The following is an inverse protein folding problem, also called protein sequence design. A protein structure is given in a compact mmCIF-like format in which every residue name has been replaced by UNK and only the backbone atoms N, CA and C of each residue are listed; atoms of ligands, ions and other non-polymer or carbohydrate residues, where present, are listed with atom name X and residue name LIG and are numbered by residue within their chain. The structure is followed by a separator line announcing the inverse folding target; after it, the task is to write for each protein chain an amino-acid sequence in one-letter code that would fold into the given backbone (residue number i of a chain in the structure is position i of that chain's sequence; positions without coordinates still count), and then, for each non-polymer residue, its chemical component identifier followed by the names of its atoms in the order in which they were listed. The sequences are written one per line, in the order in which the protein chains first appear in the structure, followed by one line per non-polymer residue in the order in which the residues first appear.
data_IF_995829690006
#
_entry.id   IF_995829690006
#
_cell.length_a   1.000
_cell.length_b   1.000
_cell.length_c   1.000
_cell.angle_alpha   90.00
_cell.angle_beta   90.00
_cell.angle_gamma   90.00
#
_symmetry.space_group_name_H-M   'P 1'
#
loop_
_entity.id
_entity.type
_entity.pdbx_description
1 polymer ?
#
# COMPACT_ATOMS: atom_id res chain seq x y z
N UNK A 1 -1.35 -1.55 -1.03
CA UNK A 1 -1.48 -1.29 -2.18
C UNK A 1 -0.36 -1.80 -2.40
N UNK A 2 -0.15 -2.46 -4.02
CA UNK A 2 1.24 -2.74 -4.39
C UNK A 2 1.10 -2.21 -5.77
N UNK A 3 2.31 -2.03 -6.42
CA UNK A 3 2.68 -1.80 -7.99
C UNK A 3 3.45 -3.00 -8.71
N UNK A 4 3.38 -3.98 -9.20
CA UNK A 4 3.77 -4.82 -9.89
C UNK A 4 4.48 -4.31 -11.68
N UNK A 5 5.60 -4.45 -11.69
CA UNK A 5 6.14 -3.95 -13.00
C UNK A 5 6.66 -5.26 -13.73
N UNK A 6 6.57 -4.95 -15.00
CA UNK A 6 7.36 -5.86 -16.02
C UNK A 6 8.43 -5.69 -15.56
N UNK A 7 9.50 -6.64 -16.12
CA UNK A 7 11.15 -7.08 -16.18
C UNK A 7 11.92 -5.52 -17.06
N UNK A 8 10.89 -5.58 -17.65
CA UNK A 8 11.16 -4.33 -19.22
C UNK A 8 11.98 -3.08 -18.09
N UNK A 9 11.11 -3.02 -16.66
CA UNK A 9 10.98 -1.67 -16.48
C UNK A 9 12.18 -1.66 -14.99
N UNK A 10 12.96 -2.96 -14.97
CA UNK A 10 14.20 -2.69 -14.25
C UNK A 10 15.81 -3.00 -14.82
N UNK A 11 16.39 -2.12 -14.50
CA UNK A 11 17.58 -1.89 -15.24
C UNK A 11 18.52 -2.79 -14.64
N UNK A 12 19.47 -3.84 -15.87
CA UNK A 12 20.88 -4.20 -15.15
C UNK A 12 21.55 -4.20 -14.10
N UNK A 13 21.88 -4.77 -13.07
CA UNK A 13 21.51 -6.43 -13.35
C UNK A 13 20.27 -7.26 -12.68
N UNK A 14 19.48 -5.56 -12.19
CA UNK A 14 18.15 -6.49 -11.00
C UNK A 14 16.96 -7.24 -12.66
N UNK A 15 17.28 -6.60 -13.78
CA UNK A 15 16.27 -7.41 -14.31
C UNK A 15 16.92 -9.02 -14.47
N UNK A 16 17.90 -9.40 -14.85
CA UNK A 16 18.69 -10.61 -14.88
C UNK A 16 18.26 -11.13 -13.22
N UNK A 17 18.59 -10.66 -12.05
CA UNK A 17 18.11 -11.36 -10.95
C UNK A 17 16.32 -11.70 -10.76
N UNK A 18 15.70 -10.56 -11.16
CA UNK A 18 14.19 -11.23 -10.93
C UNK A 18 13.56 -11.88 -12.11
N UNK A 19 14.43 -12.20 -13.15
CA UNK A 19 14.04 -13.19 -14.01
C UNK A 19 14.15 -14.64 -13.86
N UNK A 20 15.75 -14.71 -12.89
CA UNK A 20 15.90 -16.39 -12.60
C UNK A 20 14.96 -16.51 -11.17
N UNK A 21 14.56 -15.25 -10.03
CA UNK A 21 13.72 -15.49 -9.23
C UNK A 21 12.69 -15.85 -9.69
N UNK A 22 11.57 -15.56 -10.77
CA UNK A 22 10.43 -16.01 -11.24
C UNK A 22 10.28 -17.65 -11.88
N UNK A 23 11.82 -17.87 -11.80
CA UNK A 23 12.13 -19.25 -12.53
C UNK A 23 11.90 -20.12 -11.45
N UNK A 24 12.43 -19.51 -10.61
CA UNK A 24 12.79 -20.52 -9.58
C UNK A 24 11.53 -20.84 -8.67
N UNK A 25 10.40 -20.56 -9.08
CA UNK A 25 8.93 -20.92 -8.32
C UNK A 25 8.42 -20.59 -7.26
N UNK A 26 9.91 -19.90 -6.54
CA UNK A 26 9.32 -19.23 -5.14
C UNK A 26 8.48 -18.75 -4.97
N UNK A 27 7.23 -18.45 -4.01
CA UNK A 27 6.24 -17.35 -4.02
C UNK A 27 5.88 -17.06 -2.61
N UNK A 28 6.75 -16.14 -1.95
CA UNK A 28 7.13 -15.67 -0.52
C UNK A 28 5.41 -14.46 -0.57
N UNK A 29 5.08 -15.23 1.03
CA UNK A 29 3.58 -14.28 0.88
C UNK A 29 4.00 -13.33 1.96
N UNK A 30 2.87 -12.11 2.17
CA UNK A 30 2.90 -11.58 2.66
C UNK A 30 2.93 -11.46 4.00
N UNK A 31 2.84 -12.54 4.41
CA UNK A 31 2.63 -13.61 5.80
C UNK A 31 4.48 -13.70 6.34
N UNK A 32 4.94 -14.34 5.26
CA UNK A 32 6.53 -14.79 5.26
C UNK A 32 7.15 -13.32 5.16
N UNK A 33 7.01 -12.00 4.61
CA UNK A 33 7.54 -10.67 4.91
C UNK A 33 7.90 -10.54 6.29
N UNK A 34 6.31 -10.71 6.72
CA UNK A 34 6.02 -10.13 8.33
C UNK A 34 6.54 -10.84 9.16
N UNK A 35 6.64 -12.20 9.24
CA UNK A 35 7.13 -12.93 10.21
C UNK A 35 8.76 -12.97 10.33
N UNK A 36 9.31 -12.86 8.95
CA UNK A 36 10.68 -12.12 9.11
C UNK A 36 11.05 -10.76 9.32
N UNK A 37 9.95 -9.64 9.38
CA UNK A 37 10.46 -8.52 9.76
C UNK A 37 10.28 -8.63 11.35
N UNK A 38 8.99 -9.16 11.45
CA UNK A 38 8.56 -8.99 13.35
C UNK A 38 10.07 -10.23 13.88
N UNK A 39 10.40 -10.95 13.49
CA UNK A 39 11.61 -12.17 13.99
C UNK A 39 12.80 -10.75 14.50
N UNK A 40 13.18 -9.96 13.10
CA UNK A 40 14.52 -9.23 13.71
C UNK A 40 14.02 -8.19 14.41
N UNK A 41 13.19 -7.84 14.71
CA UNK A 41 12.35 -6.91 16.03
C UNK A 41 12.70 -7.81 17.60
N UNK A 42 12.76 -8.90 17.83
CA UNK A 42 12.98 -9.33 19.22
C UNK A 42 14.41 -10.17 19.05
N UNK A 43 15.21 -9.48 18.26
CA UNK A 43 16.33 -10.14 18.04
C UNK A 43 17.60 -9.55 19.59
N UNK A 44 18.57 -10.16 20.09
CA UNK A 44 19.26 -9.17 20.88
C UNK A 44 20.60 -9.28 20.26
N UNK A 45 21.05 -8.23 19.50
CA UNK A 45 20.65 -6.82 19.90
C UNK A 45 19.73 -6.67 18.84
N UNK A 46 18.52 -5.51 18.66
CA UNK A 46 17.71 -5.50 17.95
C UNK A 46 17.87 -4.82 16.43
N UNK A 47 17.39 -5.47 15.79
CA UNK A 47 17.59 -5.19 14.39
C UNK A 47 16.34 -4.23 14.45
N UNK A 48 16.30 -2.87 14.04
CA UNK A 48 15.34 -1.82 14.02
C UNK A 48 14.80 -1.88 12.42
N UNK A 49 15.70 -2.08 11.59
CA UNK A 49 15.48 -1.96 9.92
C UNK A 49 16.45 -3.37 9.63
N UNK A 50 16.44 -3.91 8.48
CA UNK A 50 17.03 -4.97 7.83
C UNK A 50 18.52 -4.86 7.27
N UNK A 51 19.36 -5.19 7.58
CA UNK A 51 20.94 -4.85 6.99
C UNK A 51 21.24 -5.48 5.89
N UNK A 52 20.11 -5.68 5.26
CA UNK A 52 20.56 -5.73 3.61
C UNK A 52 18.86 -5.77 2.97
N UNK A 53 19.15 -5.50 1.63
CA UNK A 53 17.59 -5.14 0.58
C UNK A 53 17.20 -6.43 0.75
N UNK A 54 15.19 -7.04 0.77
CA UNK A 54 14.88 -8.20 0.60
C UNK A 54 15.42 -8.26 -0.65
N UNK A 55 15.94 -9.70 -0.99
CA UNK A 55 16.13 -10.29 -2.59
C UNK A 55 14.16 -11.53 -2.53
N UNK A 56 13.51 -10.89 -2.43
CA UNK A 56 12.15 -11.33 -2.56
C UNK A 56 11.44 -10.52 -3.14
N UNK A 57 10.34 -10.95 -3.96
CA UNK A 57 9.50 -9.97 -5.10
C UNK A 57 8.28 -10.95 -4.35
N UNK A 58 7.12 -9.94 -4.54
CA UNK A 58 5.46 -10.67 -4.99
C UNK A 58 5.88 -10.57 -6.40
N UNK A 59 5.02 -11.88 -7.44
CA UNK A 59 5.20 -12.10 -8.78
C UNK A 59 3.96 -12.49 -8.93
N UNK A 60 3.09 -12.13 -10.37
CA UNK A 60 1.91 -12.32 -11.22
C UNK A 60 2.41 -12.15 -12.77
N UNK A 61 1.18 -13.07 -13.10
CA UNK A 61 1.17 -13.23 -14.35
C UNK A 61 0.18 -12.51 -14.80
N UNK A 62 0.23 -10.98 -15.71
CA UNK A 62 -0.85 -10.73 -16.65
C UNK A 62 -0.83 -10.76 -17.79
N UNK A 63 -1.69 -10.69 -17.99
CA UNK A 63 -2.11 -11.16 -19.61
C UNK A 63 -1.00 -11.56 -20.36
N UNK A 64 -0.13 -12.79 -20.15
CA UNK A 64 0.84 -13.22 -20.36
C UNK A 64 2.30 -12.85 -20.38
N UNK A 65 2.30 -11.45 -19.32
CA UNK A 65 3.28 -10.90 -19.04
C UNK A 65 3.88 -11.34 -17.45
N UNK A 66 4.98 -11.40 -17.18
CA UNK A 66 5.79 -11.80 -15.87
C UNK A 66 5.63 -10.32 -15.49
N UNK A 67 4.75 -10.39 -14.45
CA UNK A 67 5.34 -8.66 -13.23
C UNK A 67 5.64 -8.91 -12.23
N UNK A 68 6.28 -7.98 -11.62
CA UNK A 68 7.27 -8.28 -10.26
C UNK A 68 6.97 -7.17 -9.50
N UNK A 69 6.69 -7.34 -8.25
CA UNK A 69 6.56 -6.11 -7.67
C UNK A 69 7.69 -6.31 -5.80
N UNK A 70 9.24 -5.67 -6.17
CA UNK A 70 10.27 -6.15 -5.06
C UNK A 70 9.30 -5.68 -3.54
N UNK A 71 10.10 -6.58 -3.26
CA UNK A 71 9.47 -6.08 -1.26
C UNK A 71 9.50 -4.79 -1.03
N UNK A 72 11.12 -4.61 -1.40
CA UNK A 72 11.78 -3.64 -0.72
C UNK A 72 11.94 -3.08 0.97
N UNK A 73 11.70 -4.49 1.66
CA UNK A 73 11.46 -4.42 3.57
C UNK A 73 12.58 -3.34 3.91
N UNK A 74 13.86 -3.42 3.53
CA UNK A 74 14.60 -2.10 4.21
C UNK A 74 14.35 -1.00 4.09
N UNK A 75 14.03 -0.85 2.62
CA UNK A 75 13.75 0.98 2.48
C UNK A 75 12.28 1.11 2.98
N UNK A 76 11.45 -0.34 3.19
CA UNK A 76 10.09 0.28 3.49
C UNK A 76 10.06 0.32 5.37
N UNK A 77 11.22 -0.03 5.79
CA UNK A 77 11.38 -0.24 7.17
C UNK A 77 11.89 0.93 7.40
N UNK A 78 12.81 1.83 6.98
CA UNK A 78 13.08 3.44 7.24
C UNK A 78 12.22 4.12 7.29
N UNK A 79 11.20 4.20 5.68
CA UNK A 79 9.84 4.74 5.72
C UNK A 79 9.02 4.67 6.72
N UNK A 80 9.03 3.54 7.66
CA UNK A 80 7.70 3.14 8.16
C UNK A 80 8.26 4.01 9.97
N UNK A 81 9.85 3.91 10.20
CA UNK A 81 10.46 4.22 11.19
C UNK A 81 10.27 5.98 11.53
N UNK A 82 10.08 6.99 10.07
CA UNK A 82 9.82 7.71 9.72
C UNK A 82 8.68 8.86 10.61
N UNK A 83 7.78 7.63 9.73
CA UNK A 83 6.40 7.89 10.61
C UNK A 83 5.94 6.96 11.73
N UNK A 84 6.22 6.34 12.56
CA UNK A 84 6.39 5.53 13.46
C UNK A 84 6.39 6.58 14.75
N UNK A 85 7.75 7.88 14.91
CA UNK A 85 8.05 8.51 15.89
C UNK A 85 6.62 9.46 15.94
N UNK A 86 5.63 9.95 15.01
CA UNK A 86 4.29 10.70 15.26
C UNK A 86 3.18 9.74 15.65
N UNK A 87 3.31 8.23 15.65
CA UNK A 87 1.94 7.28 16.41
C UNK A 87 2.56 6.95 17.43
N UNK A 88 3.90 7.08 18.41
CA UNK A 88 3.67 7.13 19.59
C UNK A 88 3.96 7.77 20.88
N UNK A 89 3.95 8.04 21.77
CA UNK A 89 4.40 8.73 23.12
C UNK A 89 5.81 8.04 22.55
N UNK A 90 7.14 9.39 22.74
CA UNK A 90 8.39 9.02 23.32
C UNK A 90 8.69 8.09 24.55
N UNK A 91 8.44 7.57 25.57
CA UNK A 91 8.96 6.76 26.63
C UNK A 91 8.57 5.82 25.81
N UNK A 92 7.20 5.16 24.92
CA UNK A 92 6.85 4.13 24.61
C UNK A 92 8.27 3.77 23.61
N UNK A 93 7.97 4.73 22.35
CA UNK A 93 9.55 4.84 21.51
C UNK A 93 10.75 4.12 22.12
N UNK A 94 11.17 4.68 23.06
CA UNK A 94 12.17 4.84 23.60
C UNK A 94 12.44 3.36 24.41
N UNK A 95 11.65 2.63 25.08
CA UNK A 95 11.61 1.30 25.17
C UNK A 95 11.65 0.19 24.17
N UNK A 96 10.76 0.25 23.20
CA UNK A 96 10.76 -0.25 21.90
C UNK A 96 11.42 -0.45 21.33
N UNK A 97 12.73 0.81 20.81
CA UNK A 97 13.49 0.90 19.77
C UNK A 97 14.17 1.90 20.35
N UNK A 98 15.27 1.86 21.10
CA UNK A 98 16.13 2.67 21.65
C UNK A 98 16.66 4.45 20.84
N UNK A 99 16.71 5.10 21.48
CA UNK A 99 16.98 6.50 20.22
C UNK A 99 18.54 6.46 20.05
N UNK A 100 19.28 5.25 20.15
CA UNK A 100 20.49 5.26 19.25
C UNK A 100 20.40 4.73 18.02
N UNK A 101 19.35 3.24 17.99
CA UNK A 101 19.37 2.70 16.76
C UNK A 101 18.02 3.57 16.11
N UNK A 102 17.25 4.43 16.16
CA UNK A 102 16.67 5.65 15.67
C UNK A 102 17.93 6.36 14.75
N UNK A 103 18.39 6.75 15.50
CA UNK A 103 19.72 8.03 15.03
C UNK A 103 20.29 6.92 14.19
N UNK A 104 20.96 6.13 14.23
CA UNK A 104 21.58 4.82 13.50
C UNK A 104 20.91 4.74 11.96
N UNK A 105 19.62 4.11 11.99
CA UNK A 105 18.49 4.32 10.91
C UNK A 105 18.48 5.24 10.61
N UNK A 106 18.21 6.37 10.84
CA UNK A 106 17.75 7.59 9.74
C UNK A 106 19.05 7.88 9.30
N UNK A 107 20.87 7.82 9.53
CA UNK A 107 21.99 8.17 9.45
C UNK A 107 21.89 6.91 7.98
N UNK A 108 21.79 5.49 8.20
CA UNK A 108 21.64 5.03 7.26
C UNK A 108 20.79 5.01 6.13
N UNK A 109 19.97 5.78 6.33
CA UNK A 109 18.54 5.63 5.14
C UNK A 109 18.72 7.14 4.48
N UNK A 110 19.26 8.16 5.24
CA UNK A 110 20.54 9.06 4.59
C UNK A 110 21.79 8.92 3.57
N UNK A 111 22.39 7.84 4.11
CA UNK A 111 23.58 7.89 3.47
C UNK A 111 22.80 6.50 2.43
N UNK A 112 21.89 6.50 2.37
CA UNK A 112 21.54 5.07 1.37
C UNK A 112 20.69 5.86 0.16
N UNK A 113 20.06 7.01 0.58
CA UNK A 113 19.57 7.77 -0.44
C UNK A 113 20.60 8.54 -1.64
N UNK A 114 21.37 9.28 -1.10
CA UNK A 114 22.29 9.68 -2.38
C UNK A 114 23.00 9.04 -2.39
N UNK A 115 23.07 7.46 -2.53
CA UNK A 115 23.80 6.89 -3.39
C UNK A 115 22.48 5.52 -4.59
N UNK A 116 21.67 6.09 -3.88
CA UNK A 116 20.10 5.53 -4.50
C UNK A 116 18.84 6.67 -4.88
N UNK A 117 19.33 7.31 -5.53
CA UNK A 117 18.00 8.76 -6.10
C UNK A 117 17.02 8.37 -6.04
N UNK A 118 16.71 7.43 -7.53
CA UNK A 118 15.68 6.98 -8.08
C UNK A 118 15.31 5.66 -7.08
N UNK A 119 15.64 5.46 -5.70
CA UNK A 119 15.17 4.65 -4.82
C UNK A 119 13.83 4.80 -4.46
N UNK A 120 12.43 3.67 -4.96
CA UNK A 120 11.38 4.17 -4.66
C UNK A 120 10.47 3.08 -3.90
N UNK A 121 9.38 3.05 -3.02
CA UNK A 121 9.18 1.39 -2.26
C UNK A 121 7.70 0.88 -3.61
N UNK A 122 7.84 -0.04 -3.90
CA UNK A 122 6.60 -0.43 -4.85
C UNK A 122 5.43 -1.47 -3.96
N UNK A 123 5.59 -0.63 -2.63
CA UNK A 123 4.33 -0.92 -1.88
C UNK A 123 4.10 -0.21 -0.72
N UNK A 124 2.82 0.57 -0.67
CA UNK A 124 2.04 1.53 0.58
C UNK A 124 1.17 0.29 1.14
N UNK A 125 1.87 0.45 2.54
CA UNK A 125 0.95 -0.04 3.47
C UNK A 125 -0.26 1.03 4.39
N UNK A 126 -1.16 0.41 4.26
CA UNK A 126 -2.17 1.36 5.45
C UNK A 126 -2.12 -0.03 6.98
N UNK A 127 -1.80 0.59 7.78
CA UNK A 127 -1.89 0.27 9.17
C UNK A 127 -3.60 0.35 9.54
N UNK A 128 -3.85 -1.61 9.87
CA UNK A 128 -5.41 -1.09 10.10
C UNK A 128 -6.56 -1.03 9.61
N UNK A 129 -6.02 -0.11 8.52
CA UNK A 129 -7.51 0.30 7.30
C UNK A 129 -6.66 0.03 5.59
N UNK A 130 -7.85 0.31 5.01
CA UNK A 130 -7.36 0.38 3.61
C UNK A 130 -7.84 1.93 3.19
N UNK A 131 -6.96 2.86 2.94
CA UNK A 131 -6.97 4.04 3.06
C UNK A 131 -7.68 4.38 1.77
N UNK A 132 -9.27 5.31 1.91
CA UNK A 132 -10.16 5.84 1.29
C UNK A 132 -9.37 6.29 -0.17
N UNK A 133 -8.76 6.84 -0.25
CA UNK A 133 -7.91 7.74 -1.44
C UNK A 133 -7.48 6.51 -2.43
N UNK A 134 -7.55 5.10 -2.06
CA UNK A 134 -7.04 3.70 -2.87
C UNK A 134 -7.59 3.42 -4.19
N UNK A 135 -9.12 3.50 -3.40
CA UNK A 135 -10.10 2.89 -3.97
C UNK A 135 -10.44 3.41 -5.06
N UNK A 136 -10.02 4.62 -5.54
CA UNK A 136 -10.39 5.37 -6.63
C UNK A 136 -9.51 4.88 -7.65
N UNK A 137 -8.36 4.02 -7.67
CA UNK A 137 -7.72 2.98 -8.52
C UNK A 137 -8.18 2.42 -8.96
N UNK A 138 -9.37 1.54 -8.04
CA UNK A 138 -9.73 0.58 -8.64
C UNK A 138 -11.41 0.31 -9.07
N UNK A 139 -11.95 -0.36 -9.76
CA UNK A 139 -13.45 -0.89 -9.65
C UNK A 139 -13.66 -1.99 -8.91
N UNK A 140 -15.25 -2.22 -8.85
CA UNK A 140 -16.23 -3.02 -7.72
C UNK A 140 -16.02 -4.79 -8.38
N UNK A 141 -15.73 -4.83 -9.87
CA UNK A 141 -16.12 -5.62 -10.78
C UNK A 141 -14.43 -6.53 -11.11
N UNK A 142 -13.33 -5.64 -10.67
CA UNK A 142 -11.94 -6.10 -10.25
C UNK A 142 -11.66 -6.63 -8.97
N UNK A 143 -13.03 -6.97 -8.32
CA UNK A 143 -12.53 -7.32 -6.93
C UNK A 143 -12.83 -8.96 -6.61
N UNK A 144 -11.44 -9.69 -6.02
CA UNK A 144 -11.35 -10.84 -6.04
C UNK A 144 -11.48 -11.17 -4.49
N UNK A 145 -12.19 -12.03 -4.34
CA UNK A 145 -12.51 -12.54 -2.62
C UNK A 145 -12.57 -14.19 -2.70
N UNK A 146 -11.54 -14.77 -2.01
CA UNK A 146 -11.85 -16.08 -1.10
C UNK A 146 -11.55 -15.79 0.18
N UNK A 147 -12.72 -16.00 0.41
CA UNK A 147 -13.18 -16.48 2.20
C UNK A 147 -12.00 -17.51 2.84
N UNK A 148 -11.15 -16.63 3.85
CA UNK A 148 -10.08 -16.91 4.99
C UNK A 148 -8.59 -16.59 4.20
N UNK A 149 -8.94 -17.16 3.05
CA UNK A 149 -7.27 -16.11 1.95
C UNK A 149 -7.11 -15.47 1.49
N UNK A 150 -8.02 -14.39 1.04
CA UNK A 150 -7.74 -13.27 0.12
C UNK A 150 -8.67 -12.16 0.24
N UNK A 151 -8.98 -11.11 0.37
CA UNK A 151 -9.75 -9.78 -0.31
C UNK A 151 -8.30 -8.82 -0.91
N UNK A 152 -8.85 -8.89 -2.16
CA UNK A 152 -7.97 -7.83 -3.03
C UNK A 152 -8.58 -7.58 -4.29
N UNK A 153 -8.17 -6.12 -5.35
CA UNK A 153 -8.62 -5.70 -6.48
C UNK A 153 -7.36 -5.56 -7.21
N UNK A 154 -7.21 -6.40 -8.67
CA UNK A 154 -6.08 -6.03 -9.52
C UNK A 154 -6.01 -5.18 -10.62
N UNK A 155 -5.98 -4.24 -11.43
CA UNK A 155 -6.15 -3.37 -12.30
C UNK A 155 -5.12 -2.89 -12.74
N UNK A 156 -5.31 -2.97 -14.30
CA UNK A 156 -4.39 -2.44 -15.36
C UNK A 156 -3.58 -0.60 -15.12
N UNK A 157 -2.19 -0.45 -14.56
CA UNK A 157 -1.75 1.26 -14.33
C UNK A 157 -2.58 2.05 -15.21
N UNK A 158 -3.00 1.90 -15.87
CA UNK A 158 -3.51 2.87 -17.38
C UNK A 158 -4.82 2.99 -17.14
N UNK A 159 -5.79 2.12 -16.41
CA UNK A 159 -6.73 2.44 -15.92
C UNK A 159 -6.93 2.78 -14.27
N UNK A 160 -5.86 2.41 -13.65
CA UNK A 160 -5.60 2.97 -12.43
C UNK A 160 -5.34 4.29 -12.53
N UNK A 161 -4.36 4.87 -13.25
CA UNK A 161 -4.35 6.49 -13.49
C UNK A 161 -5.52 7.32 -14.34
N UNK A 162 -5.90 6.49 -15.04
CA UNK A 162 -7.00 7.10 -15.44
C UNK A 162 -8.51 7.36 -14.94
N UNK A 163 -8.79 7.00 -14.01
CA UNK A 163 -9.67 6.85 -12.72
C UNK A 163 -9.34 8.28 -11.87
N UNK A 164 -7.83 7.82 -11.08
CA UNK A 164 -7.73 8.59 -10.26
C UNK A 164 -7.48 9.97 -11.21
N UNK A 165 -7.13 10.31 -12.09
CA UNK A 165 -7.52 11.31 -13.17
C UNK A 165 -9.15 12.22 -13.00
N UNK A 166 -9.92 11.34 -13.19
CA UNK A 166 -11.27 11.64 -13.29
C UNK A 166 -11.97 11.98 -12.12
N UNK A 167 -11.20 10.73 -10.92
CA UNK A 167 -11.67 11.45 -9.41
C UNK A 167 -11.23 12.46 -9.00
N UNK A 168 -9.95 13.03 -9.54
CA UNK A 168 -9.16 14.27 -8.95
C UNK A 168 -9.57 15.75 -9.68
N UNK A 169 -10.15 15.33 -10.78
CA UNK A 169 -10.94 16.82 -11.45
C UNK A 169 -12.34 17.03 -10.95
N UNK A 170 -12.98 15.28 -10.44
CA UNK A 170 -14.30 16.00 -9.65
C UNK A 170 -14.21 16.22 -8.31
N UNK A 171 -13.27 15.83 -7.36
CA UNK A 171 -12.94 16.37 -6.20
C UNK A 171 -12.44 18.08 -6.19
N UNK A 172 -11.21 18.22 -7.16
CA UNK A 172 -10.97 19.55 -6.84
C UNK A 172 -12.13 21.09 -7.22
N UNK A 173 -12.80 19.79 -7.89
CA UNK A 173 -14.66 21.13 -8.11
C UNK A 173 -15.43 21.66 -7.12
N UNK A 174 -15.12 20.28 -6.01
CA UNK A 174 -15.78 20.10 -4.86
C UNK A 174 -15.94 20.17 -3.61
N UNK A 175 -16.78 21.40 -2.81
CA UNK A 175 -15.81 22.03 -1.37
C UNK A 175 -15.59 21.07 -0.42
N UNK A 176 -15.41 20.63 0.65
CA UNK A 176 -15.28 19.75 1.36
C UNK A 176 -14.67 18.54 1.68
N UNK A 177 -13.78 18.23 0.46
CA UNK A 177 -12.92 17.40 0.27
C UNK A 177 -11.54 17.19 -0.28
N UNK A 178 -11.10 18.59 0.41
CA UNK A 178 -9.80 19.00 0.76
C UNK A 178 -8.24 17.91 1.01
N UNK A 179 -8.45 16.93 2.06
CA UNK A 179 -8.01 16.02 2.01
C UNK A 179 -8.01 14.65 1.51
N UNK A 180 -9.16 14.35 0.77
CA UNK A 180 -8.78 13.20 -0.22
C UNK A 180 -8.33 13.90 -1.54
N UNK A 181 -8.61 15.10 -2.04
CA UNK A 181 -7.65 15.65 -2.97
C UNK A 181 -6.04 15.41 -3.18
N UNK A 182 -5.98 16.20 -1.60
CA UNK A 182 -4.26 15.91 -1.42
C UNK A 182 -4.04 14.53 -1.49
N UNK A 183 -4.34 13.87 -0.93
CA UNK A 183 -4.33 12.45 -0.67
C UNK A 183 -4.37 11.70 -1.96
N UNK A 184 -5.13 12.16 -2.89
CA UNK A 184 -5.21 11.41 -4.61
C UNK A 184 -4.04 12.22 -5.14
N UNK A 185 -3.66 13.31 -4.85
CA UNK A 185 -2.30 13.98 -5.82
C UNK A 185 -1.27 12.89 -4.74
N UNK A 186 -1.01 12.93 -4.02
CA UNK A 186 0.31 11.72 -3.71
C UNK A 186 0.36 10.71 -3.97
N UNK A 187 -1.07 10.06 -3.89
CA UNK A 187 -0.96 8.59 -4.94
C UNK A 187 -0.48 8.94 -6.53
N UNK A 188 -0.82 9.81 -6.90
CA UNK A 188 -1.01 10.38 -8.38
C UNK A 188 0.64 10.48 -8.41
N UNK A 189 1.26 11.22 -7.76
CA UNK A 189 2.82 11.35 -8.51
C UNK A 189 3.53 10.05 -7.95
N UNK A 190 3.01 9.53 -6.76
CA UNK A 190 3.59 7.90 -6.89
C UNK A 190 3.35 6.66 -7.83
N UNK A 191 2.38 6.94 -8.43
CA UNK A 191 1.41 6.02 -9.09
C UNK A 191 2.22 6.78 -10.80
N UNK A 192 2.78 7.60 -10.70
CA UNK A 192 3.73 8.37 -12.12
C UNK A 192 5.51 7.68 -11.88
N UNK A 193 6.06 7.54 -11.21
CA UNK A 193 7.33 6.91 -10.88
C UNK A 193 7.82 5.02 -11.69
N UNK A 194 6.18 4.33 -12.10
CA UNK A 194 6.48 3.50 -12.46
C UNK A 194 5.81 3.33 -14.05
N UNK A 195 6.14 2.15 -14.37
CA UNK A 195 6.09 1.76 -16.15
C UNK A 195 4.60 1.69 -16.54
N UNK A 196 4.36 2.52 -17.46
CA UNK A 196 2.55 2.52 -17.69
C UNK A 196 2.14 1.08 -18.31
N UNK A 197 3.03 0.18 -18.25
CA UNK A 197 2.19 -1.29 -18.40
C UNK A 197 2.77 -2.46 -17.14
N UNK A 198 2.52 -2.21 -15.97
CA UNK A 198 2.13 -1.84 -14.74
C UNK A 198 1.24 -2.62 -14.34
N UNK A 199 0.81 -3.03 -13.48
CA UNK A 199 -0.43 -3.50 -12.86
C UNK A 199 -0.64 -2.95 -11.24
N UNK A 200 -1.50 -2.53 -10.74
CA UNK A 200 -1.75 -1.96 -9.30
C UNK A 200 -2.61 -2.84 -8.86
N UNK A 201 -2.08 -3.53 -7.22
CA UNK A 201 -3.24 -4.32 -6.53
C UNK A 201 -3.58 -3.51 -5.57
N UNK A 202 -4.53 -3.70 -4.94
CA UNK A 202 -5.10 -3.06 -3.66
C UNK A 202 -5.63 -4.08 -2.59
N UNK A 203 -5.01 -4.67 -1.82
CA UNK A 203 -4.29 -5.86 -1.41
C UNK A 203 -5.09 -5.79 0.18
N UNK A 204 -5.72 -6.41 0.66
CA UNK A 204 -6.26 -6.22 2.18
C UNK A 204 -5.44 -6.60 3.06
N UNK A 205 -4.72 -7.40 2.81
CA UNK A 205 -3.58 -7.99 3.93
C UNK A 205 -4.03 -9.17 5.28
N UNK A 206 -3.44 -8.77 5.85
CA UNK A 206 -3.95 -9.16 7.53
C UNK A 206 -4.99 -8.60 8.20
N UNK A 207 -6.12 -8.01 7.22
CA UNK A 207 -7.37 -7.83 7.24
C UNK A 207 -8.63 -8.68 7.17
N UNK A 208 -8.19 -9.47 6.54
CA UNK A 208 -8.73 -11.11 5.93
C UNK A 208 -8.44 -11.77 7.13
N UNK A 209 -7.82 -11.56 7.94
CA UNK A 209 -7.57 -12.59 9.48
C UNK A 209 -8.29 -11.92 10.71
N UNK A 210 -8.62 -10.42 10.52
CA UNK A 210 -9.24 -9.78 11.44
C UNK A 210 -10.74 -9.42 11.66
N UNK A 211 -10.87 -9.22 10.34
CA UNK A 211 -12.30 -8.56 9.64
C UNK A 211 -13.22 -10.16 9.78
N UNK A 212 -14.68 -9.76 10.36
CA UNK A 212 -15.41 -10.97 10.00
C UNK A 212 -15.98 -11.21 8.63
N UNK A 213 -15.62 -12.33 8.22
CA UNK A 213 -16.49 -12.75 6.97
C UNK A 213 -17.51 -12.41 6.25
N UNK A 214 -18.58 -12.39 7.02
CA UNK A 214 -19.64 -11.47 6.61
C UNK A 214 -19.22 -10.06 5.93
N UNK A 215 -18.44 -9.50 6.80
CA UNK A 215 -18.09 -8.09 6.57
C UNK A 215 -16.81 -7.63 5.36
N UNK A 216 -16.07 -8.74 4.97
CA UNK A 216 -15.68 -8.98 4.19
C UNK A 216 -16.26 -9.02 2.79
N UNK A 217 -16.95 -10.07 2.85
CA UNK A 217 -18.14 -10.49 1.82
C UNK A 217 -18.71 -9.38 1.21
N UNK A 218 -19.31 -8.52 2.19
CA UNK A 218 -20.41 -7.75 1.88
C UNK A 218 -19.56 -5.97 1.54
N UNK A 219 -18.37 -6.24 2.12
CA UNK A 219 -17.36 -4.91 1.42
C UNK A 219 -17.25 -4.62 -0.01
N UNK A 220 -18.01 -3.55 -0.47
CA UNK A 220 -17.94 -2.76 -1.80
C UNK A 220 -17.44 -1.74 -1.74
N UNK A 221 -16.43 -1.22 -0.93
CA UNK A 221 -15.67 0.09 -0.01
C UNK A 221 -15.07 0.73 -2.22
N UNK A 222 -14.95 0.15 -2.95
CA UNK A 222 -15.05 0.56 -4.43
C UNK A 222 -16.13 0.93 -4.55
N UNK A 223 -16.68 0.23 -5.07
CA UNK A 223 -18.54 1.07 -5.77
C UNK A 223 -19.20 1.98 -4.94
N UNK A 224 -19.14 2.05 -3.34
CA UNK A 224 -19.41 3.09 -2.39
C UNK A 224 -18.41 4.30 -3.05
N UNK A 225 -17.28 4.67 -2.64
CA UNK A 225 -16.65 5.77 -3.42
C UNK A 225 -16.76 5.95 -4.88
N UNK A 226 -16.58 5.20 -5.76
CA UNK A 226 -17.26 5.41 -7.49
C UNK A 226 -18.38 6.16 -7.18
N UNK A 227 -19.22 5.97 -6.62
CA UNK A 227 -20.85 6.28 -6.08
C UNK A 227 -20.46 7.79 -5.61
N UNK A 228 -19.99 8.25 -4.67
CA UNK A 228 -19.73 9.40 -4.14
C UNK A 228 -19.01 10.37 -4.83
N UNK A 229 -17.97 9.78 -5.96
CA UNK A 229 -17.44 10.42 -7.09
C UNK A 229 -18.53 11.07 -8.00
N UNK A 230 -19.56 9.86 -8.13
CA UNK A 230 -20.41 10.46 -9.53
C UNK A 230 -21.49 10.86 -8.73
N UNK A 231 -22.00 10.66 -7.88
CA UNK A 231 -22.88 11.93 -6.54
C UNK A 231 -22.50 13.25 -7.12
N UNK A 232 -21.01 13.49 -6.70
CA UNK A 232 -20.38 14.91 -6.72
C UNK A 232 -20.41 15.35 -8.08
N UNK A 233 -20.12 14.68 -9.36
CA UNK A 233 -20.63 15.17 -10.71
C UNK A 233 -21.59 15.32 -11.13
N UNK A 234 -22.84 14.47 -10.61
CA UNK A 234 -23.89 14.97 -10.94
C UNK A 234 -24.29 16.24 -10.47
N UNK A 235 -24.05 16.60 -8.96
CA UNK A 235 -23.88 17.86 -8.49
C UNK A 235 -24.99 17.47 -7.14
N UNK A 236 -25.25 15.96 -7.12
CA UNK A 236 -25.34 15.49 -5.70
C UNK A 236 -24.35 15.75 -4.22
N UNK A 237 -24.26 17.12 -3.57
CA UNK A 237 -23.49 16.97 -2.53
C UNK A 237 -23.82 16.18 -1.58
N UNK A 238 -25.43 16.25 -1.21
CA UNK A 238 -26.08 15.66 0.20
C UNK A 238 -25.96 14.02 -0.05
N UNK A 239 -25.92 13.32 -1.80
CA UNK A 239 -26.12 12.18 -1.72
C UNK A 239 -24.47 12.05 -1.25
N UNK A 240 -23.09 12.64 -2.45
CA UNK A 240 -21.92 12.35 -1.66
C UNK A 240 -21.68 12.46 -0.80
N UNK A 241 -22.19 13.46 0.39
CA UNK A 241 -21.86 13.68 1.50
C UNK A 241 -22.26 12.33 2.81
N UNK A 242 -23.51 11.83 2.61
CA UNK A 242 -23.75 10.61 2.73
C UNK A 242 -22.89 9.18 2.40
N UNK A 243 -23.06 9.11 1.52
CA UNK A 243 -21.91 8.10 0.57
C UNK A 243 -20.61 7.97 1.72
N UNK A 244 -19.96 9.09 1.44
CA UNK A 244 -18.75 9.13 1.77
C UNK A 244 -18.66 8.75 3.16
N UNK A 245 -19.80 9.43 4.36
CA UNK A 245 -19.82 9.30 5.37
C UNK A 245 -19.61 7.73 6.32
N UNK A 246 -21.01 7.40 5.33
CA UNK A 246 -21.43 6.03 5.64
C UNK A 246 -19.73 4.76 5.44
N UNK A 247 -19.04 5.30 4.45
CA UNK A 247 -17.68 4.62 3.94
C UNK A 247 -16.84 5.13 4.66
N UNK A 248 -16.90 6.19 5.51
CA UNK A 248 -15.41 6.72 6.61
C UNK A 248 -15.78 6.19 7.86
N UNK A 249 -16.93 6.08 7.94
CA UNK A 249 -17.79 5.55 9.34
C UNK A 249 -17.41 3.92 9.45
N UNK A 250 -17.64 3.42 7.99
CA UNK A 250 -17.07 1.72 8.40
C UNK A 250 -15.67 1.53 8.35
N UNK A 251 -14.58 2.47 7.62
CA UNK A 251 -13.13 2.52 7.72
C UNK A 251 -12.30 3.10 9.31
N UNK A 252 -13.24 3.66 10.21
CA UNK A 252 -13.07 4.24 11.23
C UNK A 252 -13.26 2.79 12.40
N UNK A 253 -14.57 2.27 12.45
CA UNK A 253 -14.19 1.24 13.06
C UNK A 253 -13.72 -0.18 13.04
N UNK A 254 -13.53 -0.23 11.96
CA UNK A 254 -11.82 -1.22 11.64
C UNK A 254 -10.81 -0.74 11.97
N UNK A 255 -10.58 0.71 12.06
CA UNK A 255 -9.14 1.15 12.27
C UNK A 255 -9.07 0.98 14.14
N UNK A 256 -10.27 1.79 14.39
CA UNK A 256 -10.41 1.77 15.92
C UNK A 256 -10.47 0.36 16.81
N UNK A 257 -10.01 -0.73 15.97
CA UNK A 257 -9.65 -2.24 16.32
C UNK A 257 -8.03 -1.77 16.88
N UNK A 258 -7.49 -1.01 16.25
CA UNK A 258 -5.83 -0.83 16.76
C UNK A 258 -6.03 -0.82 18.23
N UNK A 259 -6.95 -0.03 18.92
CA UNK A 259 -7.24 0.46 20.01
C UNK A 259 -7.30 -0.24 20.84
N UNK A 260 -8.86 -1.61 20.65
CA UNK A 260 -8.98 -1.95 21.76
C UNK A 260 -8.37 -3.23 21.94
N UNK A 261 -7.13 -3.47 23.15
CA UNK A 261 -7.14 -4.37 24.10
C UNK A 261 -8.37 -4.66 24.60
#
# INVERSE_FOLDING_TARGET
MRVYEPLAAFPEPERTHWADYARRGDTPTAQDELRRSLADLVRVPLVAVPRHESADAFTAEWDGTLLVCPWRTRLRGWLALEELVEWFPRPVLDAALPPAARRRATEEYEAWRERNPDGRPWIRTGVWQVPLRWFVLVADEEREYLPGERLRYRTPMVQARRRLARGLRTLREAEGYGMLTEGLVEVGSWLEEFHPRSMVELDYGGLTHTLPEAGLAGDRSARDLARGIAELRAGDREGAARTYGELAERWRAVRERLFAN
#
